data_IF_129200316082
#
_entry.id   IF_129200316082
#
_cell.length_a   1.000
_cell.length_b   1.000
_cell.length_c   1.000
_cell.angle_alpha   90.00
_cell.angle_beta   90.00
_cell.angle_gamma   90.00
#
_symmetry.space_group_name_H-M   'P 1'
#
loop_
_entity.id
_entity.type
_entity.pdbx_description
1 polymer ?
#
# COMPACT_ATOMS: atom_id res chain seq x y z
N UNK A 1 6.94 -0.74 -4.39
CA UNK A 1 6.31 0.31 -3.73
C UNK A 1 6.50 1.99 -3.85
N UNK A 2 8.05 1.74 -3.93
CA UNK A 2 8.49 2.67 -4.39
C UNK A 2 8.37 3.23 -6.13
N UNK A 3 7.88 2.30 -6.90
CA UNK A 3 7.56 2.77 -8.00
C UNK A 3 6.44 2.74 -8.37
N UNK A 4 5.28 1.88 -7.52
CA UNK A 4 4.00 2.25 -7.37
C UNK A 4 3.12 3.39 -7.14
N UNK A 5 4.22 4.00 -6.46
CA UNK A 5 3.77 5.48 -5.65
C UNK A 5 4.50 6.23 -6.09
N UNK A 6 5.96 6.30 -7.06
CA UNK A 6 6.57 6.68 -8.08
C UNK A 6 5.53 7.54 -9.08
N UNK A 7 6.07 9.04 -9.34
CA UNK A 7 5.26 9.91 -10.26
C UNK A 7 6.39 10.66 -11.22
N UNK A 8 5.65 11.54 -11.79
CA UNK A 8 6.20 12.29 -12.78
C UNK A 8 6.93 13.46 -11.91
N UNK A 9 8.31 13.56 -12.20
CA UNK A 9 9.17 15.07 -11.55
C UNK A 9 9.21 15.97 -12.72
N UNK A 10 8.17 17.12 -11.95
CA UNK A 10 8.67 18.78 -13.03
C UNK A 10 10.03 18.67 -12.61
N UNK A 11 10.90 18.83 -13.44
CA UNK A 11 12.53 19.60 -13.12
C UNK A 11 12.64 20.76 -13.74
N UNK A 12 11.29 21.85 -13.91
CA UNK A 12 11.39 23.32 -13.88
C UNK A 12 11.47 23.92 -15.42
N UNK A 13 12.81 23.84 -15.94
CA UNK A 13 12.55 24.34 -17.09
C UNK A 13 12.82 22.78 -18.77
N UNK A 14 13.82 21.64 -17.64
CA UNK A 14 14.35 20.55 -18.01
C UNK A 14 12.55 19.42 -18.11
N UNK A 15 12.84 18.25 -19.21
CA UNK A 15 11.84 17.47 -19.47
C UNK A 15 11.69 17.16 -17.96
N UNK A 16 10.55 16.51 -17.97
CA UNK A 16 10.15 15.71 -16.58
C UNK A 16 10.51 14.31 -17.01
N UNK A 17 11.10 13.87 -15.78
CA UNK A 17 11.15 12.02 -15.82
C UNK A 17 10.24 11.67 -14.80
N UNK A 18 10.16 10.24 -14.64
CA UNK A 18 9.74 9.45 -13.72
C UNK A 18 10.67 9.44 -12.59
N UNK A 19 10.66 10.05 -10.94
CA UNK A 19 10.82 9.59 -10.19
C UNK A 19 10.34 8.51 -9.30
N UNK A 20 11.08 7.99 -8.28
CA UNK A 20 10.74 7.07 -7.03
C UNK A 20 10.17 7.91 -5.74
N UNK A 21 9.06 6.95 -5.68
CA UNK A 21 8.53 7.14 -4.28
C UNK A 21 9.62 7.16 -2.88
N UNK A 22 9.53 7.98 -1.90
CA UNK A 22 10.25 7.42 -0.37
C UNK A 22 10.35 6.34 -0.44
N UNK A 23 11.33 5.58 -0.15
CA UNK A 23 12.00 4.80 0.60
C UNK A 23 11.54 4.30 2.13
N UNK A 24 12.06 5.48 2.79
CA UNK A 24 11.82 5.65 4.24
C UNK A 24 10.51 5.78 4.62
N UNK A 25 9.35 5.77 3.87
CA UNK A 25 7.74 6.22 4.16
C UNK A 25 7.41 4.64 4.03
N UNK A 26 7.58 4.43 2.76
CA UNK A 26 7.59 2.45 2.25
C UNK A 26 7.78 2.00 3.38
N UNK A 27 9.36 1.74 3.80
CA UNK A 27 9.48 1.23 4.86
C UNK A 27 9.14 0.91 6.29
N UNK A 28 8.36 2.19 7.01
CA UNK A 28 7.90 2.59 8.02
C UNK A 28 6.56 2.01 7.86
N UNK A 29 5.82 1.98 6.81
CA UNK A 29 4.23 1.82 6.93
C UNK A 29 4.21 0.29 7.41
N UNK A 30 5.12 -0.19 6.35
CA UNK A 30 5.47 -1.92 6.57
C UNK A 30 5.51 -2.39 8.19
N UNK A 31 6.80 -1.78 8.18
CA UNK A 31 7.18 -1.99 10.09
C UNK A 31 5.90 -1.99 10.28
N UNK A 32 5.02 -0.94 10.33
CA UNK A 32 3.75 -0.14 11.30
C UNK A 32 2.89 -1.77 11.19
N UNK A 33 2.22 -2.23 10.18
CA UNK A 33 1.70 -2.93 9.54
C UNK A 33 1.84 -4.63 9.95
N UNK A 34 3.17 -4.95 10.22
CA UNK A 34 4.05 -5.87 10.54
C UNK A 34 2.98 -5.77 12.65
N UNK A 35 3.48 -4.78 13.11
CA UNK A 35 2.92 -4.71 14.10
C UNK A 35 1.73 -4.29 14.40
N UNK A 36 0.64 -4.41 13.24
CA UNK A 36 -0.32 -4.60 13.27
C UNK A 36 -0.71 -5.81 13.25
N UNK A 37 0.08 -7.01 12.64
CA UNK A 37 0.08 -8.01 12.00
C UNK A 37 -1.52 -8.48 11.16
N UNK A 38 -1.21 -6.80 10.43
CA UNK A 38 -2.21 -7.02 9.13
C UNK A 38 -1.35 -7.70 7.96
N UNK A 39 -0.05 -7.62 7.76
CA UNK A 39 1.38 -7.67 6.62
C UNK A 39 2.20 -9.00 7.56
N UNK A 40 2.83 -9.66 6.54
CA UNK A 40 3.76 -10.72 7.23
C UNK A 40 5.21 -10.44 6.37
N UNK A 41 6.26 -10.98 6.74
CA UNK A 41 7.53 -10.99 5.66
C UNK A 41 6.88 -12.23 4.64
N UNK A 42 7.15 -12.45 3.28
CA UNK A 42 7.61 -13.73 3.22
C UNK A 42 8.82 -13.91 2.60
N UNK A 43 8.65 -15.31 2.57
CA UNK A 43 9.47 -16.66 2.73
C UNK A 43 10.94 -16.25 1.15
N UNK A 44 9.71 -16.13 0.39
CA UNK A 44 10.47 -15.70 -1.24
C UNK A 44 10.96 -14.02 -1.33
N UNK A 45 10.81 -13.17 -0.06
CA UNK A 45 11.10 -11.70 -0.26
C UNK A 45 9.95 -10.68 -0.27
N UNK A 46 9.61 -9.78 -0.18
CA UNK A 46 9.12 -8.78 0.30
C UNK A 46 7.61 -9.18 0.96
N UNK A 47 6.69 -8.52 0.97
CA UNK A 47 5.98 -8.83 2.46
C UNK A 47 4.46 -9.22 1.69
N UNK A 48 3.76 -9.78 2.23
CA UNK A 48 2.35 -10.36 2.01
C UNK A 48 0.86 -10.06 3.15
N UNK A 49 0.29 -10.21 2.68
CA UNK A 49 -0.91 -10.19 3.51
C UNK A 49 -1.15 -10.79 4.50
N UNK A 50 -1.33 -11.30 5.23
CA UNK A 50 -1.83 -11.88 6.45
C UNK A 50 -3.03 -12.55 6.32
N UNK A 51 -3.70 -14.14 6.65
CA UNK A 51 -4.74 -14.49 6.23
C UNK A 51 -5.46 -13.78 7.31
N UNK A 52 -5.33 -12.89 8.46
CA UNK A 52 -6.28 -11.65 9.61
C UNK A 52 -5.93 -10.37 8.36
N UNK A 53 -5.18 -9.94 8.46
CA UNK A 53 -5.51 -9.19 7.03
C UNK A 53 -6.56 -8.84 6.51
N UNK A 54 -6.48 -10.17 5.32
CA UNK A 54 -7.36 -10.32 4.47
C UNK A 54 -9.02 -10.68 4.81
N UNK A 55 -9.36 -11.26 6.11
CA UNK A 55 -10.50 -11.18 6.62
C UNK A 55 -10.91 -10.27 6.66
N UNK A 56 -10.42 -9.06 7.09
CA UNK A 56 -10.10 -7.48 7.92
C UNK A 56 -10.75 -6.79 6.94
N UNK A 57 -9.80 -6.85 5.62
CA UNK A 57 -10.08 -5.72 4.35
C UNK A 57 -11.16 -6.22 3.87
N UNK A 58 -11.31 -7.87 3.99
CA UNK A 58 -13.13 -8.17 3.05
C UNK A 58 -14.05 -8.12 3.67
N UNK A 59 -13.85 -7.78 5.24
CA UNK A 59 -15.70 -7.52 6.28
C UNK A 59 -15.28 -5.42 5.91
N UNK A 60 -14.63 -5.37 5.78
CA UNK A 60 -14.85 -3.79 5.43
C UNK A 60 -15.30 -3.59 4.58
N UNK A 61 -14.72 -4.36 3.10
CA UNK A 61 -15.22 -3.89 1.54
C UNK A 61 -16.62 -4.51 1.51
N UNK A 62 -17.12 -5.65 2.31
CA UNK A 62 -18.55 -5.99 2.37
C UNK A 62 -19.48 -4.97 3.17
N UNK A 63 -19.10 -3.78 4.17
CA UNK A 63 -19.47 -3.10 4.78
C UNK A 63 -19.50 -1.89 3.86
N UNK A 64 -18.91 -1.26 3.02
CA UNK A 64 -18.65 -0.10 2.20
C UNK A 64 -19.79 -0.71 1.18
N UNK A 65 -19.66 -2.23 0.68
CA UNK A 65 -21.13 -2.15 -0.23
C UNK A 65 -22.28 -2.25 -0.21
N UNK A 66 -22.64 -2.60 1.34
CA UNK A 66 -23.97 -2.78 1.58
C UNK A 66 -24.36 -1.14 2.29
N UNK A 67 -23.37 -0.06 2.44
CA UNK A 67 -23.75 1.06 2.78
C UNK A 67 -24.39 1.57 1.32
N UNK A 68 -23.63 1.43 0.69
CA UNK A 68 -23.82 1.94 -1.00
C UNK A 68 -24.91 1.20 -1.79
N UNK A 69 -25.46 0.36 -1.47
CA UNK A 69 -26.59 -0.57 -2.10
C UNK A 69 -27.99 0.08 -1.32
N UNK A 70 -27.95 1.58 -1.20
CA UNK A 70 -29.21 2.42 -0.67
C UNK A 70 -29.16 3.71 -2.06
N UNK A 71 -29.87 2.72 -3.45
CA UNK A 71 -30.63 3.44 -4.39
C UNK A 71 -30.33 2.62 -5.75
#
# INVERSE_FOLDING_TARGET
MTEIYGGHQRNGVKPSHFSRGSKSVARHVFQALEGLKMVEKDQDGGHKLTPQGQRDMDRIAGQMAAANKKH
#
